data_IF_822382956520
#
_entry.id   IF_822382956520
#
_cell.length_a   1.000
_cell.length_b   1.000
_cell.length_c   1.000
_cell.angle_alpha   90.00
_cell.angle_beta   90.00
_cell.angle_gamma   90.00
#
_symmetry.space_group_name_H-M   'P 1'
#
loop_
_entity.id
_entity.type
_entity.pdbx_description
1 polymer ?
#
# COMPACT_ATOMS: atom_id res chain seq x y z
N UNK A 1 -39.63 57.73 25.42
CA UNK A 1 -38.81 57.57 26.60
C UNK A 1 -37.02 56.94 25.89
N UNK A 2 -36.44 57.28 25.91
CA UNK A 2 -35.04 56.94 25.28
C UNK A 2 -34.03 56.64 26.09
N UNK A 3 -33.02 55.19 25.63
CA UNK A 3 -31.74 55.03 26.40
C UNK A 3 -31.68 53.62 26.43
N UNK A 4 -30.85 52.73 25.48
CA UNK A 4 -29.27 52.83 25.09
C UNK A 4 -29.01 52.77 26.30
N UNK A 5 -28.65 50.55 26.96
CA UNK A 5 -27.11 50.75 26.38
C UNK A 5 -27.01 49.04 26.85
N UNK A 6 -25.71 48.85 26.83
CA UNK A 6 -25.07 47.29 27.10
C UNK A 6 -24.55 46.19 26.60
N UNK A 7 -23.87 46.26 25.71
CA UNK A 7 -23.47 44.94 25.14
C UNK A 7 -22.48 44.18 26.58
N UNK A 8 -22.18 42.75 26.04
CA UNK A 8 -21.75 41.63 26.66
C UNK A 8 -21.88 40.51 26.27
N UNK A 9 -20.91 39.99 25.21
CA UNK A 9 -19.93 38.40 25.04
C UNK A 9 -20.29 37.42 25.38
N UNK A 10 -21.50 36.72 24.43
CA UNK A 10 -20.90 35.19 24.74
C UNK A 10 -20.36 34.39 23.14
N UNK A 11 -19.14 34.66 23.00
CA UNK A 11 -18.40 33.74 22.44
C UNK A 11 -18.63 32.23 22.93
N UNK A 12 -19.42 32.04 23.40
CA UNK A 12 -19.69 30.79 24.03
C UNK A 12 -19.87 29.36 22.71
N UNK A 13 -19.12 29.17 22.05
CA UNK A 13 -18.40 28.35 21.27
C UNK A 13 -19.38 26.90 21.73
N UNK A 14 -20.34 26.21 21.12
CA UNK A 14 -20.40 24.77 21.55
C UNK A 14 -19.03 24.19 20.58
N UNK A 15 -18.10 23.88 21.51
CA UNK A 15 -17.37 22.95 21.33
C UNK A 15 -17.56 21.70 20.99
N UNK A 16 -17.34 22.23 19.54
CA UNK A 16 -17.86 21.03 18.20
C UNK A 16 -17.33 19.74 18.66
N UNK A 17 -17.56 18.24 18.45
CA UNK A 17 -17.21 17.19 18.31
C UNK A 17 -15.93 16.72 17.57
N UNK A 18 -14.55 17.82 17.82
CA UNK A 18 -13.60 17.73 16.98
C UNK A 18 -12.55 16.73 17.04
N UNK A 19 -13.00 15.62 17.82
CA UNK A 19 -12.44 14.52 18.89
C UNK A 19 -12.21 13.35 17.49
N UNK A 20 -13.46 12.73 17.25
CA UNK A 20 -13.34 11.54 17.17
C UNK A 20 -12.61 11.46 15.17
N UNK A 21 -13.44 12.18 14.45
CA UNK A 21 -13.64 12.37 12.73
C UNK A 21 -11.82 12.64 12.59
N UNK A 22 -11.62 13.54 13.17
CA UNK A 22 -10.18 13.93 12.56
C UNK A 22 -8.98 13.22 13.17
N UNK A 23 -9.03 12.41 14.65
CA UNK A 23 -8.19 11.78 14.58
C UNK A 23 -8.01 10.46 13.82
N UNK A 24 -9.15 9.61 13.51
CA UNK A 24 -9.10 8.96 12.50
C UNK A 24 -8.52 8.75 11.04
N UNK A 25 -9.06 10.65 10.52
CA UNK A 25 -7.97 10.79 9.08
C UNK A 25 -6.90 10.88 9.35
N UNK A 26 -5.88 11.59 10.40
CA UNK A 26 -4.66 11.81 11.15
C UNK A 26 -4.57 9.89 10.52
N UNK A 27 -4.73 9.39 11.82
CA UNK A 27 -4.37 8.16 11.96
C UNK A 27 -4.07 7.30 10.24
N UNK A 28 -4.84 7.33 9.41
CA UNK A 28 -4.56 6.11 8.47
C UNK A 28 -3.75 7.05 7.52
N UNK A 29 -3.74 8.71 7.45
CA UNK A 29 -2.39 9.61 6.86
C UNK A 29 -1.29 9.11 7.21
N UNK A 30 -0.96 9.06 8.07
CA UNK A 30 0.40 8.57 8.72
C UNK A 30 0.58 7.47 8.52
N UNK A 31 0.00 6.13 8.15
CA UNK A 31 0.29 5.02 8.35
C UNK A 31 0.11 4.77 6.40
N UNK A 32 -0.36 5.85 5.84
CA UNK A 32 -0.39 5.85 4.62
C UNK A 32 1.16 6.31 3.86
N UNK A 33 1.34 7.38 4.45
CA UNK A 33 2.99 7.69 4.60
C UNK A 33 4.16 6.98 4.87
N UNK A 34 3.68 6.26 5.93
CA UNK A 34 5.13 4.97 6.11
C UNK A 34 4.52 3.75 5.15
N UNK A 35 3.96 3.23 4.79
CA UNK A 35 3.57 2.61 3.69
C UNK A 35 4.08 2.62 2.05
N UNK A 36 3.45 4.37 1.77
CA UNK A 36 4.16 4.52 0.69
C UNK A 36 6.07 5.32 1.07
N UNK A 37 6.51 5.37 2.26
CA UNK A 37 7.49 5.76 2.05
C UNK A 37 8.70 3.90 2.12
N UNK A 38 8.21 3.05 2.75
CA UNK A 38 8.90 1.91 2.47
C UNK A 38 8.53 1.28 0.89
N UNK A 39 7.53 1.43 0.58
CA UNK A 39 7.18 0.88 -1.05
C UNK A 39 8.17 2.02 -2.37
N UNK A 40 8.60 3.03 -1.78
CA UNK A 40 9.06 3.84 -2.29
C UNK A 40 10.46 3.50 -2.25
N UNK A 41 11.25 2.94 -0.91
CA UNK A 41 12.23 2.71 -1.01
C UNK A 41 12.73 1.63 -1.75
N UNK A 42 11.56 0.63 -1.45
CA UNK A 42 11.73 -0.74 -2.25
C UNK A 42 11.72 -0.49 -3.70
N UNK A 43 11.30 0.52 -4.75
CA UNK A 43 11.23 0.86 -5.87
C UNK A 43 12.01 1.46 -6.26
N UNK A 44 12.66 2.37 -5.74
CA UNK A 44 14.01 2.76 -5.75
C UNK A 44 15.27 1.64 -6.08
N UNK A 45 15.17 1.27 -4.75
CA UNK A 45 16.35 0.10 -5.02
C UNK A 45 15.98 -1.16 -5.84
N UNK A 46 15.18 -1.16 -6.03
CA UNK A 46 14.70 -2.68 -6.90
C UNK A 46 15.36 -1.65 -8.63
N UNK A 47 14.92 -0.44 -9.17
CA UNK A 47 15.46 0.70 -9.86
C UNK A 47 16.83 0.91 -10.18
N UNK A 48 17.53 0.99 -8.79
CA UNK A 48 19.08 0.87 -9.22
C UNK A 48 19.73 -0.18 -9.09
N UNK A 49 18.99 -1.50 -8.68
CA UNK A 49 19.98 -3.02 -9.09
C UNK A 49 19.34 -2.74 -10.56
N UNK A 50 18.50 -2.90 -11.01
CA UNK A 50 18.19 -2.28 -12.60
C UNK A 50 18.94 -1.69 -13.97
N UNK A 51 19.48 -0.68 -13.21
CA UNK A 51 20.69 0.22 -13.84
C UNK A 51 21.92 -0.28 -13.60
N UNK A 52 22.02 -1.33 -12.59
CA UNK A 52 23.58 -1.26 -12.29
C UNK A 52 23.76 -2.91 -13.51
N UNK A 53 22.26 -3.81 -13.27
CA UNK A 53 22.51 -4.67 -14.25
C UNK A 53 22.60 -4.37 -15.47
N UNK A 54 22.10 -3.18 -16.30
CA UNK A 54 21.80 -2.66 -17.57
C UNK A 54 23.73 -2.42 -18.07
N UNK A 55 24.44 -1.37 -16.58
CA UNK A 55 25.55 -0.92 -16.88
C UNK A 55 26.61 -2.21 -16.99
N UNK A 56 26.18 -3.12 -16.44
CA UNK A 56 27.38 -4.28 -16.01
C UNK A 56 26.53 -5.29 -15.96
N UNK A 57 26.74 -6.05 -17.49
CA UNK A 57 26.13 -7.41 -17.96
C UNK A 57 26.75 -8.75 -17.22
N UNK A 58 26.24 -9.26 -16.98
CA UNK A 58 26.84 -10.95 -15.72
C UNK A 58 27.28 -9.63 -14.20
N UNK A 59 27.16 -8.88 -13.83
CA UNK A 59 27.04 -8.96 -12.37
C UNK A 59 25.75 -9.38 -11.61
N UNK A 60 26.25 -9.69 -10.53
CA UNK A 60 25.54 -10.30 -9.92
C UNK A 60 24.92 -8.93 -9.06
N UNK A 61 23.40 -8.66 -8.52
CA UNK A 61 23.03 -7.66 -7.77
C UNK A 61 23.32 -8.05 -6.19
N UNK A 62 22.86 -6.79 -5.96
CA UNK A 62 23.59 -7.09 -3.92
C UNK A 62 22.10 -7.46 -3.34
N UNK A 63 21.15 -7.83 -4.21
CA UNK A 63 20.15 -8.37 -3.20
C UNK A 63 20.01 -10.28 -3.59
N UNK A 64 20.83 -10.85 -4.40
CA UNK A 64 21.27 -12.16 -4.74
C UNK A 64 21.89 -13.02 -3.41
N UNK A 65 21.44 -13.34 -2.48
CA UNK A 65 21.67 -14.00 -1.07
C UNK A 65 22.23 -15.90 -2.00
N UNK A 66 21.57 -16.15 -2.63
CA UNK A 66 21.25 -17.64 -2.53
C UNK A 66 20.72 -18.12 -4.01
N UNK A 67 20.47 -18.85 -4.70
CA UNK A 67 19.64 -19.82 -5.63
C UNK A 67 18.57 -19.46 -5.52
N UNK A 68 17.54 -19.26 -4.46
CA UNK A 68 16.38 -19.04 -3.91
C UNK A 68 15.97 -17.52 -3.84
N UNK A 69 16.79 -16.63 -3.32
CA UNK A 69 17.00 -15.43 -3.40
C UNK A 69 17.81 -14.96 -4.75
N UNK A 70 17.08 -14.11 -5.31
CA UNK A 70 17.36 -14.10 -6.88
C UNK A 70 16.77 -12.63 -7.92
N UNK A 71 17.13 -11.64 -6.94
CA UNK A 71 16.64 -10.65 -7.89
C UNK A 71 16.95 -10.21 -9.08
N UNK A 72 17.97 -10.19 -9.35
CA UNK A 72 18.50 -10.23 -10.84
C UNK A 72 17.80 -11.07 -11.91
N UNK A 73 17.34 -12.39 -11.19
CA UNK A 73 16.44 -13.48 -12.32
C UNK A 73 15.00 -12.35 -12.25
N UNK A 74 14.79 -12.27 -11.49
CA UNK A 74 13.03 -11.67 -11.56
C UNK A 74 13.12 -10.09 -12.11
N UNK A 75 14.21 -9.28 -12.07
CA UNK A 75 14.47 -7.80 -12.79
C UNK A 75 15.02 -8.40 -14.35
N UNK A 76 15.55 -9.64 -14.62
CA UNK A 76 16.23 -9.94 -16.20
C UNK A 76 14.72 -10.01 -16.79
N UNK A 77 13.55 -10.69 -16.18
CA UNK A 77 12.74 -11.43 -16.56
C UNK A 77 12.37 -10.89 -17.80
N UNK A 78 10.89 -11.13 -18.96
CA UNK A 78 10.22 -10.59 -19.72
C UNK A 78 9.55 -9.59 -18.38
N UNK A 79 9.03 -10.64 -17.77
CA UNK A 79 7.44 -10.04 -16.67
C UNK A 79 8.35 -9.18 -15.81
N UNK A 80 9.44 -8.98 -15.91
CA UNK A 80 10.08 -7.70 -15.06
C UNK A 80 10.10 -6.06 -15.95
N UNK A 81 9.38 -6.53 -17.10
CA UNK A 81 9.43 -5.36 -18.65
C UNK A 81 8.19 -5.23 -18.89
N UNK A 82 6.92 -6.31 -18.45
CA UNK A 82 5.83 -6.28 -19.04
C UNK A 82 5.21 -4.95 -20.23
N UNK A 83 5.79 -3.80 -19.58
CA UNK A 83 5.23 -2.71 -20.03
C UNK A 83 6.24 -1.85 -20.99
N UNK A 84 7.38 -2.84 -21.43
CA UNK A 84 8.42 -2.12 -22.23
C UNK A 84 9.25 -1.33 -21.13
N UNK A 85 8.82 -1.16 -20.12
CA UNK A 85 9.74 -0.65 -19.07
C UNK A 85 10.28 -1.11 -17.92
N UNK A 86 10.98 -1.01 -16.93
CA UNK A 86 11.14 -1.47 -15.92
C UNK A 86 10.27 -1.56 -15.17
N UNK A 87 9.17 -2.70 -14.08
CA UNK A 87 8.34 -2.65 -13.69
C UNK A 87 8.86 -1.56 -12.29
N UNK A 88 9.52 -1.41 -11.45
CA UNK A 88 10.00 -0.58 -10.37
C UNK A 88 9.60 0.83 -10.53
N UNK A 89 9.74 1.15 -11.75
CA UNK A 89 9.52 2.80 -12.47
C UNK A 89 7.73 2.87 -12.11
N UNK A 90 7.04 2.02 -12.31
CA UNK A 90 5.71 2.29 -11.91
C UNK A 90 5.35 2.53 -10.49
N UNK A 91 6.42 1.66 -9.42
CA UNK A 91 6.65 2.44 -8.21
C UNK A 91 6.89 3.40 -7.83
N UNK A 92 7.84 3.84 -8.82
CA UNK A 92 8.74 5.48 -7.90
C UNK A 92 7.52 6.34 -8.69
N UNK A 93 6.39 6.38 -9.66
CA UNK A 93 5.34 7.20 -9.86
C UNK A 93 4.58 7.26 -9.17
N UNK A 94 3.80 5.58 -8.38
CA UNK A 94 2.94 5.65 -7.69
C UNK A 94 2.67 5.71 -6.16
N UNK A 95 3.86 5.32 -6.14
CA UNK A 95 4.25 5.96 -4.27
C UNK A 95 3.76 7.10 -3.84
N UNK A 96 4.81 8.03 -4.31
CA UNK A 96 5.08 9.16 -3.80
C UNK A 96 3.07 9.80 -3.85
N UNK A 97 2.50 9.68 -4.80
CA UNK A 97 1.15 9.89 -4.84
C UNK A 97 0.23 8.87 -3.48
N UNK A 98 0.63 8.03 -2.91
CA UNK A 98 0.49 7.47 -1.95
C UNK A 98 0.52 8.49 -0.95
N UNK A 99 2.12 8.53 -0.63
CA UNK A 99 2.67 9.49 0.24
C UNK A 99 1.93 11.05 0.40
N UNK A 100 1.85 11.85 -0.93
CA UNK A 100 0.94 12.87 -1.14
C UNK A 100 -0.50 12.60 -0.19
N UNK A 101 -1.30 11.63 -0.37
CA UNK A 101 -2.41 11.53 -0.05
C UNK A 101 -2.43 11.74 1.41
N UNK A 102 -1.31 10.51 2.18
CA UNK A 102 -1.18 10.61 3.30
C UNK A 102 -1.03 11.94 3.85
N UNK A 103 -0.15 12.19 3.67
CA UNK A 103 0.19 13.66 3.96
C UNK A 103 -0.89 14.75 4.26
N UNK A 104 -1.65 14.88 2.95
CA UNK A 104 -2.91 15.90 2.83
C UNK A 104 -4.13 15.30 3.76
N UNK A 105 -4.42 14.19 4.60
CA UNK A 105 -4.93 13.35 5.07
C UNK A 105 -4.61 13.90 6.80
N UNK A 106 -3.41 14.17 7.10
CA UNK A 106 -2.75 14.41 8.38
C UNK A 106 -3.15 15.98 8.23
N UNK A 107 -3.02 16.84 7.36
CA UNK A 107 -3.36 18.35 7.30
C UNK A 107 -5.23 18.71 7.03
N UNK A 108 -5.65 17.57 7.58
CA UNK A 108 -7.24 17.61 7.52
C UNK A 108 -7.83 17.80 6.12
N UNK A 109 -6.92 17.47 5.16
CA UNK A 109 -7.69 17.62 3.69
C UNK A 109 -8.82 17.04 3.93
N UNK A 110 -10.19 16.96 2.93
CA UNK A 110 -11.16 15.84 2.56
C UNK A 110 -11.98 15.66 1.09
N UNK A 111 -11.27 14.62 1.13
CA UNK A 111 -11.76 14.22 -0.88
C UNK A 111 -12.69 13.80 -0.87
N UNK A 112 -13.40 14.05 -2.10
CA UNK A 112 -14.68 13.85 -2.60
C UNK A 112 -15.09 11.89 -2.98
N UNK A 113 -15.77 11.78 -3.48
CA UNK A 113 -15.90 10.01 -3.58
C UNK A 113 -15.45 9.99 -4.46
N UNK A 114 -15.39 10.50 -5.61
CA UNK A 114 -14.71 9.64 -7.18
C UNK A 114 -13.02 9.32 -6.58
N UNK A 115 -12.40 10.55 -6.06
CA UNK A 115 -11.45 10.46 -5.33
C UNK A 115 -10.93 9.50 -4.84
N UNK A 116 -11.79 8.68 -3.87
CA UNK A 116 -11.40 7.38 -3.01
C UNK A 116 -11.66 6.42 -4.04
N UNK A 117 -12.62 6.08 -4.79
CA UNK A 117 -13.30 5.54 -5.89
C UNK A 117 -11.84 5.10 -6.75
N UNK A 118 -11.20 6.71 -7.78
CA UNK A 118 -10.06 6.27 -8.29
C UNK A 118 -8.80 5.35 -7.28
N UNK A 119 -8.65 6.28 -6.34
CA UNK A 119 -7.38 5.41 -5.51
C UNK A 119 -7.76 3.73 -5.25
N UNK A 120 -8.96 3.51 -5.08
CA UNK A 120 -9.31 1.99 -4.72
C UNK A 120 -9.06 1.28 -5.96
N UNK A 121 -9.35 1.84 -6.83
CA UNK A 121 -9.31 1.12 -8.48
C UNK A 121 -7.50 0.69 -8.59
N UNK A 122 -6.78 2.07 -8.67
CA UNK A 122 -5.45 2.00 -8.29
C UNK A 122 -4.76 0.85 -7.74
N UNK A 123 -5.26 1.09 -6.19
CA UNK A 123 -4.44 0.08 -5.71
C UNK A 123 -5.11 -1.11 -5.49
N UNK A 124 -6.01 -1.85 -6.22
CA UNK A 124 -6.76 -2.91 -6.62
C UNK A 124 -5.96 -3.40 -7.63
N UNK A 125 -6.06 -2.54 -8.85
CA UNK A 125 -4.72 -2.73 -9.80
C UNK A 125 -3.24 -3.49 -9.64
N UNK A 126 -3.25 -2.56 -8.42
CA UNK A 126 -1.47 -2.48 -7.85
C UNK A 126 -1.45 -4.39 -7.13
N UNK A 127 -2.67 -4.24 -6.83
CA UNK A 127 -2.48 -5.99 -6.04
C UNK A 127 -2.53 -6.97 -6.62
N UNK A 128 -3.80 -6.72 -7.62
CA UNK A 128 -3.55 -7.54 -8.92
C UNK A 128 -2.30 -7.82 -9.33
N UNK A 129 -1.84 -6.93 -10.23
CA UNK A 129 -0.23 -6.96 -10.32
C UNK A 129 0.67 -8.18 -9.44
N UNK A 130 0.75 -6.93 -8.30
CA UNK A 130 1.60 -7.87 -7.25
C UNK A 130 1.12 -9.53 -6.78
N UNK A 131 -0.12 -9.40 -6.63
CA UNK A 131 -0.78 -11.79 -6.94
C UNK A 131 -0.04 -12.17 -8.75
N UNK A 132 -0.35 -11.77 -9.55
CA UNK A 132 0.61 -11.77 -10.42
C UNK A 132 2.39 -12.49 -10.72
N UNK A 133 2.81 -11.26 -10.27
CA UNK A 133 4.31 -10.87 -10.47
C UNK A 133 4.60 -12.63 -8.99
N UNK A 134 4.04 -12.15 -7.56
CA UNK A 134 4.03 -13.24 -6.76
C UNK A 134 4.07 -14.81 -7.82
N UNK A 135 2.73 -14.83 -8.07
CA UNK A 135 2.86 -16.16 -9.39
C UNK A 135 3.97 -16.25 -10.15
N UNK A 136 4.25 -15.68 -10.93
CA UNK A 136 5.30 -15.70 -11.59
C UNK A 136 6.71 -16.22 -10.88
N UNK A 137 7.33 -15.74 -9.57
CA UNK A 137 7.81 -15.66 -9.42
C UNK A 137 8.20 -16.94 -8.53
N UNK A 138 6.99 -17.74 -8.24
CA UNK A 138 6.80 -18.81 -7.16
C UNK A 138 6.82 -20.05 -8.38
N UNK A 139 6.14 -20.04 -9.63
CA UNK A 139 6.02 -21.12 -10.35
C UNK A 139 6.29 -21.01 -11.56
N UNK A 140 6.79 -19.72 -12.49
CA UNK A 140 7.37 -19.43 -13.55
C UNK A 140 9.23 -19.36 -13.18
N UNK A 141 9.64 -18.38 -12.31
CA UNK A 141 11.10 -18.28 -11.72
C UNK A 141 11.33 -18.97 -11.15
N UNK A 142 11.00 -19.81 -10.19
CA UNK A 142 11.30 -20.52 -8.83
C UNK A 142 12.44 -19.88 -8.00
N UNK A 143 12.15 -18.50 -7.95
CA UNK A 143 13.24 -17.40 -7.28
C UNK A 143 12.25 -16.61 -6.69
N UNK A 144 12.72 -15.69 -5.56
CA UNK A 144 12.24 -14.85 -4.42
C UNK A 144 12.93 -13.57 -4.58
N UNK A 145 12.45 -12.15 -4.72
CA UNK A 145 13.03 -11.07 -4.72
C UNK A 145 13.03 -10.38 -3.57
N UNK A 146 13.81 -10.43 -2.64
CA UNK A 146 13.55 -9.16 -1.40
C UNK A 146 12.90 -8.29 -1.34
N UNK A 147 13.46 -6.94 -2.15
CA UNK A 147 12.33 -5.72 -3.09
C UNK A 147 11.13 -5.98 -2.86
N UNK A 148 11.20 -7.40 -3.93
CA UNK A 148 9.24 -7.54 -4.37
C UNK A 148 8.73 -7.92 -3.08
N UNK A 149 9.14 -8.87 -2.24
CA UNK A 149 8.42 -8.90 -0.93
C UNK A 149 8.28 -7.48 -0.28
N UNK A 150 8.96 -7.10 0.15
CA UNK A 150 8.85 -5.63 0.58
C UNK A 150 7.71 -4.63 -0.11
N UNK A 151 7.51 -4.91 -1.71
CA UNK A 151 6.37 -4.61 -1.78
C UNK A 151 5.01 -4.81 -1.86
N UNK A 152 5.14 -6.45 -1.59
CA UNK A 152 4.17 -6.89 -1.62
C UNK A 152 3.71 -6.90 0.03
N UNK A 153 4.69 -6.98 1.03
CA UNK A 153 4.13 -6.77 2.50
C UNK A 153 3.46 -4.92 2.35
N UNK A 154 3.41 -4.20 1.32
CA UNK A 154 3.12 -3.10 2.04
C UNK A 154 1.96 -2.49 1.09
N UNK A 155 1.29 -3.44 -0.26
CA UNK A 155 0.26 -3.09 -0.82
C UNK A 155 -0.78 -3.66 -0.42
N UNK A 156 -0.66 -5.15 0.27
CA UNK A 156 -1.53 -6.10 0.49
C UNK A 156 -2.42 -4.87 1.53
N UNK A 157 -2.02 -4.45 2.55
CA UNK A 157 -2.39 -4.13 3.53
C UNK A 157 -3.19 -2.35 3.79
N UNK A 158 -2.35 -1.53 2.08
CA UNK A 158 -2.48 -0.65 1.56
C UNK A 158 -4.22 -0.95 0.82
N UNK A 159 -3.88 -1.61 -0.09
CA UNK A 159 -5.30 -2.24 -0.29
C UNK A 159 -6.78 -2.57 0.51
N UNK A 160 -6.66 -3.11 1.52
CA UNK A 160 -7.47 -3.55 2.25
C UNK A 160 -7.75 -1.92 3.48
N UNK A 161 -6.73 -1.07 3.62
CA UNK A 161 -7.17 0.16 4.38
C UNK A 161 -8.07 0.68 3.28
N UNK A 162 -7.66 1.12 2.17
CA UNK A 162 -8.63 1.84 0.82
C UNK A 162 -10.32 1.21 1.21
N UNK A 163 -9.95 0.16 0.82
CA UNK A 163 -11.18 -0.63 0.42
C UNK A 163 -12.33 -0.74 1.53
N UNK A 164 -12.06 -1.17 2.81
CA UNK A 164 -12.63 -1.25 3.93
C UNK A 164 -13.04 0.36 4.34
N UNK A 165 -12.21 1.11 4.50
CA UNK A 165 -12.59 2.49 4.07
C UNK A 165 -13.28 2.81 3.23
N UNK A 166 -13.91 2.83 1.87
CA UNK A 166 -14.82 2.83 1.15
C UNK A 166 -15.99 2.06 1.56
N UNK A 167 -16.17 0.57 1.78
CA UNK A 167 -16.97 0.22 2.74
C UNK A 167 -17.74 1.11 3.78
N UNK A 168 -17.02 1.09 4.86
CA UNK A 168 -17.34 1.58 6.02
C UNK A 168 -18.22 3.30 6.29
N UNK A 169 -17.40 3.66 4.92
CA UNK A 169 -18.45 5.44 5.14
C UNK A 169 -18.99 5.26 3.78
N UNK A 170 -19.83 3.97 3.56
CA UNK A 170 -20.44 4.47 1.97
C UNK A 170 -20.28 4.27 1.12
N UNK A 171 -18.97 4.64 0.36
CA UNK A 171 -18.47 5.41 -0.88
C UNK A 171 -18.83 3.67 -1.77
N UNK A 172 -19.15 2.57 -1.32
CA UNK A 172 -19.70 1.83 -2.08
C UNK A 172 -21.03 1.33 -1.66
N UNK A 173 -21.86 1.33 -2.83
CA UNK A 173 -23.46 1.23 -2.60
C UNK A 173 -23.78 -0.09 -2.63
N UNK A 174 -23.18 -0.81 -0.73
CA UNK A 174 -23.73 -1.70 -0.45
C UNK A 174 -24.51 -1.76 0.97
N UNK A 175 -24.97 -3.11 0.93
CA UNK A 175 -25.88 -3.19 2.44
C UNK A 175 -25.52 -2.88 3.37
N UNK A 176 -26.66 -2.66 4.47
CA UNK A 176 -26.14 -2.37 5.84
C UNK A 176 -25.33 -3.44 6.54
N UNK A 177 -25.61 -4.58 6.38
CA UNK A 177 -24.80 -5.77 6.74
C UNK A 177 -23.63 -5.96 6.68
N UNK A 178 -23.07 -5.27 4.81
CA UNK A 178 -21.54 -5.56 4.82
C UNK A 178 -20.99 -4.14 5.16
N UNK A 179 -21.67 -3.01 5.68
CA UNK A 179 -21.06 -1.77 6.17
C UNK A 179 -20.33 -2.59 7.55
N UNK A 180 -21.55 -3.18 8.66
CA UNK A 180 -21.03 -3.84 9.49
C UNK A 180 -19.90 -4.62 9.42
N UNK A 181 -20.11 -5.81 8.99
CA UNK A 181 -18.60 -6.30 8.41
C UNK A 181 -17.30 -5.79 8.44
N UNK A 182 -17.36 -4.28 7.02
CA UNK A 182 -16.20 -3.42 6.74
C UNK A 182 -15.99 -2.76 8.21
N UNK A 183 -16.45 -2.50 9.67
CA UNK A 183 -15.90 -1.56 10.21
C UNK A 183 -15.57 -2.96 11.36
N UNK A 184 -15.88 -3.80 11.76
CA UNK A 184 -15.72 -4.84 12.18
C UNK A 184 -13.68 -5.34 11.64
N UNK A 185 -14.24 -5.62 10.32
CA UNK A 185 -12.73 -5.93 9.23
C UNK A 185 -11.92 -4.96 9.80
N UNK A 186 -11.68 -3.59 9.23
CA UNK A 186 -11.10 -2.94 9.16
C UNK A 186 -9.63 -2.91 10.58
N UNK A 187 -10.49 -3.42 11.97
CA UNK A 187 -9.53 -3.23 13.26
C UNK A 187 -8.66 -4.33 12.95
N UNK A 188 -9.04 -5.33 12.09
CA UNK A 188 -8.35 -6.75 11.55
C UNK A 188 -7.40 -6.81 10.65
N UNK A 189 -7.33 -5.38 10.41
CA UNK A 189 -6.29 -5.23 8.91
C UNK A 189 -4.89 -5.95 8.89
N UNK A 190 -4.17 -5.27 10.13
CA UNK A 190 -2.69 -6.37 10.48
C UNK A 190 -3.40 -7.47 10.71
N UNK A 191 -3.97 -8.66 10.94
CA UNK A 191 -4.42 -9.93 10.94
C UNK A 191 -4.44 -10.45 9.88
N UNK A 192 -5.31 -9.76 9.24
CA UNK A 192 -5.41 -10.03 7.39
C UNK A 192 -4.59 -10.06 6.64
N UNK A 193 -3.57 -9.22 6.88
CA UNK A 193 -2.22 -8.63 5.78
C UNK A 193 -1.38 -9.83 6.66
N UNK A 194 -1.11 -10.20 7.89
CA UNK A 194 -0.33 -11.36 7.99
C UNK A 194 -0.89 -12.64 7.75
N UNK A 195 -1.92 -13.20 7.75
CA UNK A 195 -2.78 -14.17 6.94
C UNK A 195 -2.40 -14.27 5.70
N UNK A 196 -2.57 -12.81 4.72
CA UNK A 196 -1.81 -13.17 3.44
C UNK A 196 -0.84 -13.37 3.35
N UNK A 197 -0.06 -12.98 4.05
CA UNK A 197 1.81 -12.91 4.12
C UNK A 197 1.93 -14.39 4.40
N UNK A 198 1.29 -15.07 5.27
CA UNK A 198 1.82 -16.56 5.77
C UNK A 198 1.16 -16.97 4.61
N UNK A 199 -0.05 -17.10 3.80
CA UNK A 199 -0.46 -17.59 2.72
C UNK A 199 0.45 -17.76 1.68
N UNK A 200 1.14 -16.70 0.95
CA UNK A 200 1.78 -16.48 0.42
C UNK A 200 3.67 -17.34 0.65
N UNK A 201 3.95 -17.27 1.85
CA UNK A 201 5.17 -18.15 2.94
C UNK A 201 4.85 -19.33 2.33
N UNK A 202 3.65 -19.98 2.72
CA UNK A 202 3.56 -20.87 2.97
C UNK A 202 3.07 -21.95 1.42
N UNK A 203 2.74 -20.74 0.49
CA UNK A 203 2.67 -21.38 -1.15
C UNK A 203 4.14 -21.64 -1.35
N UNK A 204 5.07 -20.67 -0.70
CA UNK A 204 6.49 -20.48 -1.14
C UNK A 204 7.10 -21.40 -0.73
N UNK A 205 7.09 -21.89 0.63
CA UNK A 205 7.72 -23.22 1.08
C UNK A 205 7.53 -24.61 0.74
N UNK A 206 6.35 -24.63 0.22
CA UNK A 206 5.64 -25.47 -0.45
C UNK A 206 5.98 -26.07 -1.70
N UNK A 207 6.50 -24.94 -2.66
CA UNK A 207 6.79 -25.23 -3.82
C UNK A 207 8.78 -24.99 -4.26
N UNK A 208 9.45 -24.30 -3.33
CA UNK A 208 10.47 -24.20 -3.56
C UNK A 208 11.33 -24.55 -2.15
N UNK A 209 10.75 -25.36 -1.42
CA UNK A 209 11.54 -25.87 0.20
C UNK A 209 12.28 -24.83 0.53
N UNK A 210 12.05 -23.86 0.56
CA UNK A 210 12.34 -21.97 1.18
C UNK A 210 13.61 -22.55 2.54
N UNK A 211 12.37 -22.90 3.07
CA UNK A 211 13.70 -23.88 4.78
C UNK A 211 14.24 -24.46 4.58
N UNK A 212 14.42 -25.28 3.86
CA UNK A 212 15.25 -26.71 3.68
C UNK A 212 16.87 -26.26 2.66
N UNK A 213 16.84 -24.80 2.20
CA UNK A 213 17.52 -24.10 1.70
C UNK A 213 18.42 -22.71 2.31
N UNK A 214 17.77 -22.66 3.12
CA UNK A 214 18.46 -21.70 4.21
C UNK A 214 19.16 -22.03 5.13
#
# INVERSE_FOLDING_TARGET
>A
MQSRNGARHAWDNPCMPETASTRSSVAQGVVFVILGAIGLLAAFALTLEKFHLLQNPGSVPSCDFSLLVQCGANLSSPQGSIFGFPNPVIGLMAWPVVITIGVALIGGSRFPRWFWLGLNLGVAGALAFVIWLIGTSIFALSTLCPWCMVTWSVVIPLFWMVTFDNLRTGRLPLGSATRRFASAAYSWIPLITLGCLVVIAVIAQLRLDVLNYL
#
